data_IF_574280481638
#
_entry.id   IF_574280481638
#
_cell.length_a   1.000
_cell.length_b   1.000
_cell.length_c   1.000
_cell.angle_alpha   90.00
_cell.angle_beta   90.00
_cell.angle_gamma   90.00
#
_symmetry.space_group_name_H-M   'P 1'
#
loop_
_entity.id
_entity.type
_entity.pdbx_description
1 polymer ?
#
# COMPACT_ATOMS: atom_id res chain seq x y z
N UNK A 1 -48.49 15.08 -38.54
CA UNK A 1 -47.95 14.71 -37.78
C UNK A 1 -48.91 13.13 -36.80
N UNK A 2 -48.39 12.15 -37.07
CA UNK A 2 -49.16 10.58 -36.35
C UNK A 2 -48.38 10.16 -35.41
N UNK A 3 -48.20 9.89 -34.03
CA UNK A 3 -47.44 9.39 -32.80
C UNK A 3 -47.57 8.19 -33.61
N UNK A 4 -46.55 7.09 -33.83
CA UNK A 4 -46.59 5.71 -33.74
C UNK A 4 -46.40 5.17 -32.26
N UNK A 5 -47.51 4.36 -31.90
CA UNK A 5 -47.40 3.81 -30.69
C UNK A 5 -46.30 2.54 -30.60
N UNK A 6 -45.72 2.17 -30.70
CA UNK A 6 -45.27 0.78 -30.47
C UNK A 6 -45.55 0.29 -29.15
N UNK A 7 -46.23 -0.92 -28.97
CA UNK A 7 -46.34 -1.90 -27.61
C UNK A 7 -45.68 -2.98 -28.33
N UNK A 8 -44.90 -3.67 -27.91
CA UNK A 8 -44.68 -4.97 -28.32
C UNK A 8 -44.15 -5.63 -26.87
N UNK A 9 -44.79 -7.07 -26.23
CA UNK A 9 -45.06 -8.19 -25.45
C UNK A 9 -43.59 -8.27 -24.41
N UNK A 10 -44.58 -8.50 -23.10
CA UNK A 10 -43.80 -9.36 -22.04
C UNK A 10 -43.37 -10.50 -22.67
N UNK A 11 -42.58 -11.17 -22.32
CA UNK A 11 -42.63 -12.73 -22.22
C UNK A 11 -41.86 -12.96 -21.14
N UNK A 12 -42.33 -14.16 -20.43
CA UNK A 12 -41.49 -14.63 -19.73
C UNK A 12 -40.78 -15.45 -19.23
N UNK A 13 -39.29 -15.48 -18.95
CA UNK A 13 -37.78 -16.14 -18.83
C UNK A 13 -37.92 -16.50 -17.71
N UNK A 14 -38.43 -18.10 -17.33
CA UNK A 14 -38.35 -18.73 -15.77
C UNK A 14 -36.88 -19.30 -15.89
N UNK A 15 -35.98 -19.23 -14.46
CA UNK A 15 -34.75 -19.93 -14.29
C UNK A 15 -33.42 -19.49 -14.57
N UNK A 16 -32.80 -19.15 -13.94
CA UNK A 16 -31.95 -20.68 -13.41
C UNK A 16 -31.39 -19.63 -11.70
N UNK A 17 -31.71 -20.44 -10.77
CA UNK A 17 -31.00 -19.87 -9.78
C UNK A 17 -29.28 -19.95 -9.64
N UNK A 18 -28.27 -19.17 -9.67
CA UNK A 18 -26.77 -19.86 -9.44
C UNK A 18 -26.61 -18.57 -7.98
N UNK A 19 -27.28 -19.47 -6.55
CA UNK A 19 -26.32 -18.82 -5.66
C UNK A 19 -25.23 -19.47 -5.28
N UNK A 20 -24.43 -18.41 -5.77
CA UNK A 20 -22.46 -18.84 -5.46
C UNK A 20 -22.51 -18.19 -4.04
N UNK A 21 -22.71 -19.55 -3.14
CA UNK A 21 -22.14 -19.65 -1.72
C UNK A 21 -20.43 -19.36 -1.43
N UNK A 22 -19.92 -18.32 -1.67
CA UNK A 22 -18.76 -17.77 -1.23
C UNK A 22 -18.85 -18.42 0.28
N UNK A 23 -18.34 -19.27 0.14
CA UNK A 23 -17.40 -19.42 1.89
C UNK A 23 -16.86 -18.84 1.72
N UNK A 24 -16.80 -18.15 2.55
CA UNK A 24 -15.73 -16.72 3.96
C UNK A 24 -14.81 -17.74 4.49
N UNK A 25 -13.77 -18.13 4.14
CA UNK A 25 -13.31 -18.72 5.52
C UNK A 25 -12.49 -17.15 5.63
N UNK A 26 -13.35 -17.72 7.14
CA UNK A 26 -12.64 -16.71 8.06
C UNK A 26 -11.17 -17.12 9.03
N UNK A 27 -9.86 -16.91 8.12
CA UNK A 27 -8.70 -17.08 8.81
C UNK A 27 -8.83 -16.72 10.04
N UNK A 28 -9.25 -17.34 11.11
CA UNK A 28 -9.01 -16.94 12.85
C UNK A 28 -7.57 -17.01 13.22
N UNK A 29 -6.74 -15.61 12.18
CA UNK A 29 -5.73 -15.12 12.86
C UNK A 29 -6.09 -14.93 14.83
N UNK A 30 -5.00 -15.85 15.39
CA UNK A 30 -4.81 -16.23 16.92
C UNK A 30 -4.44 -14.36 17.43
N UNK A 31 -5.49 -13.75 18.27
CA UNK A 31 -5.73 -11.93 17.88
C UNK A 31 -4.53 -12.16 19.41
N UNK A 32 -3.83 -11.17 18.73
CA UNK A 32 -2.58 -10.70 19.71
C UNK A 32 -3.22 -9.86 20.42
N UNK A 33 -2.75 -9.45 21.79
CA UNK A 33 -2.77 -8.38 23.06
C UNK A 33 -3.41 -7.44 22.22
N UNK A 34 -4.16 -6.65 22.47
CA UNK A 34 -4.10 -4.98 22.31
C UNK A 34 -3.25 -4.20 22.59
N UNK A 35 -2.68 -3.53 22.46
CA UNK A 35 -1.27 -2.53 22.84
C UNK A 35 -2.16 -1.58 23.85
N UNK A 36 -1.76 -0.72 24.36
CA UNK A 36 -2.36 -0.06 25.62
C UNK A 36 -2.52 1.34 24.14
N UNK A 37 -3.71 2.20 24.61
CA UNK A 37 -4.63 2.96 23.48
C UNK A 37 -4.95 2.46 22.35
N UNK A 38 -4.40 1.11 22.02
CA UNK A 38 -5.04 0.63 20.59
C UNK A 38 -6.72 0.31 20.96
N UNK A 39 -7.42 0.28 19.39
CA UNK A 39 -8.80 0.21 19.78
C UNK A 39 -9.10 -0.81 18.72
N UNK A 40 -7.94 -1.37 17.85
CA UNK A 40 -8.39 -2.33 17.30
C UNK A 40 -6.94 -3.51 17.90
N UNK A 41 -7.05 -4.98 17.76
CA UNK A 41 -5.57 -5.56 17.56
C UNK A 41 -4.78 -4.97 16.64
N UNK A 42 -3.18 -5.53 17.09
CA UNK A 42 -2.50 -5.41 16.01
C UNK A 42 -3.18 -6.05 14.69
N UNK A 43 -2.53 -5.65 13.58
CA UNK A 43 -2.79 -6.33 12.15
C UNK A 43 -1.68 -7.80 12.47
N UNK A 44 -1.92 -8.75 11.66
CA UNK A 44 -1.03 -9.94 11.70
C UNK A 44 0.15 -9.34 10.84
N UNK A 45 1.26 -10.07 11.91
CA UNK A 45 2.49 -10.02 11.11
C UNK A 45 2.23 -10.70 9.65
N UNK A 46 1.91 -9.97 8.50
CA UNK A 46 2.17 -10.93 7.28
C UNK A 46 3.75 -10.95 6.79
N UNK A 47 3.89 -12.61 7.25
CA UNK A 47 5.39 -13.20 6.80
C UNK A 47 5.61 -12.45 5.53
N UNK A 48 6.62 -11.89 5.18
CA UNK A 48 7.53 -11.81 4.45
C UNK A 48 7.05 -12.30 3.28
N UNK A 49 6.74 -11.79 1.94
CA UNK A 49 6.57 -11.97 0.46
C UNK A 49 7.52 -12.85 -0.08
N UNK A 50 7.55 -13.97 0.67
CA UNK A 50 8.24 -15.24 0.41
C UNK A 50 7.89 -15.78 -1.82
N UNK A 51 8.34 -14.82 -2.07
CA UNK A 51 8.84 -15.58 -2.93
C UNK A 51 10.20 -16.25 -3.47
N UNK A 52 10.46 -17.39 -3.67
CA UNK A 52 11.21 -18.03 -4.37
C UNK A 52 11.76 -17.68 -5.16
N UNK A 53 12.95 -17.46 -4.76
CA UNK A 53 13.72 -17.23 -6.24
C UNK A 53 15.59 -17.96 -5.56
N UNK A 54 15.62 -19.44 -6.77
CA UNK A 54 17.02 -19.77 -6.68
C UNK A 54 17.81 -18.96 -7.01
N UNK A 55 18.83 -17.74 -5.91
CA UNK A 55 20.01 -16.64 -6.31
C UNK A 55 20.21 -15.95 -5.40
N UNK A 56 20.43 -15.87 -4.40
CA UNK A 56 20.10 -14.69 -3.11
C UNK A 56 20.82 -13.55 -3.74
N UNK A 57 20.97 -12.13 -3.19
CA UNK A 57 20.14 -11.09 -2.17
C UNK A 57 20.38 -9.83 -2.79
N UNK A 58 19.23 -9.43 -2.44
CA UNK A 58 18.91 -8.34 -1.14
C UNK A 58 17.61 -7.70 -1.13
N UNK A 59 16.92 -7.92 -0.99
CA UNK A 59 15.54 -7.08 -0.83
C UNK A 59 15.42 -6.58 0.68
N UNK A 60 16.46 -5.69 0.80
CA UNK A 60 16.09 -5.88 2.48
C UNK A 60 14.96 -5.41 3.47
N UNK A 61 14.51 -6.66 3.54
CA UNK A 61 13.06 -6.42 4.81
C UNK A 61 13.74 -5.93 6.55
N UNK A 62 13.58 -4.77 6.34
CA UNK A 62 13.68 -4.21 7.51
C UNK A 62 12.15 -2.99 8.00
N UNK A 63 11.87 -3.95 9.04
CA UNK A 63 11.57 -3.85 10.16
C UNK A 63 10.27 -2.27 10.42
N UNK A 64 9.42 -2.82 11.44
CA UNK A 64 7.74 -2.03 11.94
C UNK A 64 7.34 -3.08 13.24
N UNK A 65 6.84 -2.24 14.26
CA UNK A 65 7.21 -2.16 15.64
C UNK A 65 6.18 -3.92 16.09
N UNK A 66 6.81 -4.99 17.59
CA UNK A 66 6.22 -5.45 18.24
C UNK A 66 6.06 -4.51 19.47
N UNK A 67 5.17 -5.30 20.20
CA UNK A 67 4.54 -4.15 21.59
C UNK A 67 6.16 -4.16 22.46
N UNK A 68 7.50 -4.47 22.33
CA UNK A 68 8.59 -4.02 22.73
C UNK A 68 9.39 -2.18 22.03
N UNK A 69 8.22 -1.88 21.36
CA UNK A 69 9.22 -0.51 20.53
C UNK A 69 10.20 -0.99 19.15
N UNK A 70 10.00 -1.88 18.82
CA UNK A 70 11.01 -2.74 17.99
C UNK A 70 10.66 -3.23 16.48
N UNK A 71 10.90 -2.58 15.46
CA UNK A 71 10.46 -2.68 14.19
C UNK A 71 10.41 -4.23 13.75
N UNK A 72 9.60 -4.55 13.05
CA UNK A 72 9.35 -5.72 11.93
C UNK A 72 8.58 -5.74 10.75
N UNK A 73 9.46 -6.26 9.74
CA UNK A 73 9.23 -5.58 8.72
C UNK A 73 8.05 -5.66 7.43
N UNK A 74 7.76 -4.76 6.32
CA UNK A 74 7.00 -4.90 5.25
C UNK A 74 7.71 -4.86 3.69
N UNK A 75 7.59 -4.94 2.84
CA UNK A 75 8.43 -5.36 1.34
C UNK A 75 7.77 -4.74 0.76
N UNK A 76 8.96 -4.90 -0.39
CA UNK A 76 8.96 -4.29 -1.80
C UNK A 76 8.94 -4.71 -3.25
N UNK A 77 8.37 -4.55 -3.93
CA UNK A 77 7.97 -4.79 -5.48
C UNK A 77 9.09 -4.48 -6.43
N UNK A 78 10.10 -4.56 -6.49
CA UNK A 78 11.21 -3.97 -7.22
C UNK A 78 11.43 -5.36 -8.67
N UNK A 79 11.27 -5.21 -9.86
CA UNK A 79 11.66 -6.48 -10.78
C UNK A 79 13.01 -6.17 -10.84
N UNK A 80 14.15 -7.18 -10.52
CA UNK A 80 15.11 -7.33 -10.65
C UNK A 80 15.70 -6.68 -11.96
N UNK A 81 15.13 -7.23 -12.83
CA UNK A 81 15.09 -7.01 -14.36
C UNK A 81 15.12 -5.43 -14.84
N UNK A 82 14.67 -4.30 -14.13
CA UNK A 82 14.90 -3.00 -14.15
C UNK A 82 16.14 -2.54 -14.42
N UNK A 83 16.25 -1.71 -15.05
CA UNK A 83 17.56 -0.76 -15.98
C UNK A 83 17.54 0.08 -15.24
N UNK A 84 16.63 1.15 -14.49
CA UNK A 84 16.64 2.24 -14.50
C UNK A 84 16.32 2.08 -13.04
N UNK A 85 14.88 2.06 -12.33
CA UNK A 85 14.48 1.93 -11.31
C UNK A 85 15.72 1.25 -10.38
N UNK A 86 16.08 1.23 -9.49
CA UNK A 86 16.90 1.06 -8.16
C UNK A 86 16.01 0.35 -7.61
N UNK A 87 15.39 1.11 -6.75
CA UNK A 87 14.79 0.59 -5.54
C UNK A 87 14.08 1.93 -4.75
N UNK A 88 13.81 1.96 -3.67
CA UNK A 88 12.85 2.82 -2.80
C UNK A 88 12.79 2.24 -1.54
N UNK A 89 11.76 3.09 -0.33
CA UNK A 89 11.36 3.16 0.54
C UNK A 89 10.31 3.80 1.01
N UNK A 90 9.85 4.07 2.15
CA UNK A 90 8.68 4.57 2.78
C UNK A 90 8.91 4.81 4.41
N UNK A 91 8.57 5.73 4.71
CA UNK A 91 8.74 6.02 6.36
C UNK A 91 7.16 6.53 7.09
N UNK A 92 7.14 6.15 8.22
CA UNK A 92 5.98 6.64 8.68
C UNK A 92 6.62 6.92 10.31
N UNK A 93 6.11 8.31 10.90
CA UNK A 93 5.95 9.12 12.32
C UNK A 93 4.66 9.11 12.90
N UNK A 94 5.05 9.34 13.90
CA UNK A 94 3.64 10.04 14.51
C UNK A 94 4.02 11.10 15.76
N UNK A 95 4.52 12.61 15.20
CA UNK A 95 5.05 13.60 15.87
C UNK A 95 4.16 13.58 17.06
N UNK A 96 2.84 13.35 17.41
CA UNK A 96 2.08 13.43 18.59
C UNK A 96 0.73 14.16 18.44
N UNK A 97 -0.04 13.50 18.68
CA UNK A 97 -1.53 14.67 18.57
C UNK A 97 -2.78 13.79 17.11
N UNK A 98 -2.25 12.88 17.14
CA UNK A 98 -3.05 12.36 15.63
C UNK A 98 -2.25 13.10 14.36
N UNK A 99 -1.08 13.77 14.89
CA UNK A 99 -0.47 13.72 13.46
C UNK A 99 0.48 12.49 12.75
N UNK A 100 0.49 12.30 11.76
CA UNK A 100 1.17 10.91 10.72
C UNK A 100 2.14 12.04 9.90
N UNK A 101 3.54 12.13 10.18
CA UNK A 101 4.64 12.58 9.26
C UNK A 101 4.72 11.45 8.20
N UNK A 102 4.51 11.01 6.98
CA UNK A 102 4.75 10.10 5.96
C UNK A 102 5.81 10.79 5.08
N UNK A 103 6.63 10.35 4.67
CA UNK A 103 7.52 9.80 3.43
C UNK A 103 8.08 8.88 2.75
N UNK A 104 8.54 9.03 1.08
CA UNK A 104 9.51 8.04 1.19
C UNK A 104 10.42 9.00 -0.41
N UNK A 105 11.22 7.86 -1.02
CA UNK A 105 12.10 7.89 -1.65
C UNK A 105 11.95 6.78 -3.21
N UNK A 106 12.44 7.73 -3.92
CA UNK A 106 13.10 6.59 -5.25
C UNK A 106 14.19 7.21 -6.03
N UNK A 107 14.91 5.97 -5.69
CA UNK A 107 15.91 5.91 -6.39
C UNK A 107 15.99 4.95 -8.13
N UNK A 108 17.00 5.96 -8.79
CA UNK A 108 17.70 5.41 -10.14
C UNK A 108 19.34 5.01 -10.09
N UNK A 109 19.57 3.93 -11.40
CA UNK A 109 21.01 3.53 -11.50
C UNK A 109 21.34 4.67 -12.06
N UNK A 110 20.60 5.50 -12.95
CA UNK A 110 21.53 6.74 -13.32
C UNK A 110 20.77 7.64 -13.30
N UNK A 111 20.65 8.75 -14.06
CA UNK A 111 20.41 9.98 -13.83
C UNK A 111 18.80 9.80 -15.44
N UNK A 112 17.58 10.04 -15.19
CA UNK A 112 16.70 9.45 -15.45
C UNK A 112 15.90 10.44 -16.26
N UNK A 113 14.86 10.69 -16.92
CA UNK A 113 14.10 12.14 -17.52
C UNK A 113 13.11 12.38 -16.75
N UNK A 114 12.39 11.42 -16.05
CA UNK A 114 11.48 11.82 -14.82
C UNK A 114 11.52 10.52 -14.06
N UNK A 115 11.62 11.06 -12.71
CA UNK A 115 11.26 10.26 -11.42
C UNK A 115 10.51 10.48 -10.34
N UNK A 116 9.73 9.98 -10.09
CA UNK A 116 8.25 10.04 -9.01
C UNK A 116 8.41 8.77 -8.02
N UNK A 117 7.36 9.53 -7.49
CA UNK A 117 6.80 9.00 -6.24
C UNK A 117 5.47 9.45 -5.81
N UNK A 118 4.58 8.93 -5.41
CA UNK A 118 3.55 8.86 -5.06
C UNK A 118 3.53 8.44 -3.58
N UNK A 119 2.38 8.11 -2.48
CA UNK A 119 2.23 7.86 -1.24
C UNK A 119 0.70 7.98 -0.45
N UNK A 120 0.08 6.88 -0.03
CA UNK A 120 -0.88 6.36 0.45
C UNK A 120 -0.58 6.07 2.03
N UNK A 121 -1.76 6.49 2.80
CA UNK A 121 -1.33 5.97 4.48
C UNK A 121 -2.72 4.85 4.31
N UNK A 122 -2.26 4.00 5.06
CA UNK A 122 -3.79 2.94 5.29
C UNK A 122 -3.45 2.64 6.66
N UNK A 123 -4.75 2.58 7.34
CA UNK A 123 -5.19 2.41 8.43
C UNK A 123 -5.96 0.77 8.63
N UNK A 124 -5.30 0.17 9.74
CA UNK A 124 -6.01 -0.90 10.06
C UNK A 124 -7.30 -1.05 10.50
N UNK A 125 -8.09 -1.64 11.03
CA UNK A 125 -9.60 -1.45 11.07
C UNK A 125 -10.15 -2.14 11.62
N UNK A 126 -8.90 -3.30 12.01
CA UNK A 126 -8.85 -4.63 12.92
C UNK A 126 -9.26 -5.93 12.27
N UNK A 127 -9.32 -6.02 10.68
CA UNK A 127 -9.77 -7.38 9.95
C UNK A 127 -8.97 -6.72 8.25
N UNK A 128 -8.81 -5.29 8.08
CA UNK A 128 -8.35 -4.86 6.90
C UNK A 128 -7.78 -3.62 6.46
N UNK A 129 -6.86 -3.16 5.78
CA UNK A 129 -6.52 -1.72 5.51
C UNK A 129 -7.07 -0.92 4.74
N UNK A 130 -7.24 -0.12 5.01
CA UNK A 130 -8.33 0.90 3.99
C UNK A 130 -7.76 2.19 3.94
N UNK A 131 -7.57 2.86 2.82
CA UNK A 131 -6.95 4.27 2.45
C UNK A 131 -7.99 5.21 3.25
N UNK A 132 -6.65 5.72 3.97
CA UNK A 132 -6.81 6.98 4.48
C UNK A 132 -6.23 8.43 4.37
N UNK A 133 -5.25 8.49 3.79
CA UNK A 133 -4.88 9.94 3.01
C UNK A 133 -3.84 9.49 1.91
N UNK A 134 -3.68 10.39 1.01
CA UNK A 134 -3.24 10.34 -0.11
C UNK A 134 -1.89 11.75 -0.41
N UNK A 135 -0.59 11.41 -0.41
CA UNK A 135 0.09 12.52 -1.10
C UNK A 135 -0.15 13.04 -2.35
N UNK A 136 0.16 14.22 -2.44
CA UNK A 136 0.77 14.41 -4.41
C UNK A 136 1.24 13.74 -4.71
N UNK A 137 1.31 13.77 -6.21
CA UNK A 137 2.15 12.89 -6.90
C UNK A 137 3.48 14.21 -7.26
N UNK A 138 4.32 13.48 -6.48
CA UNK A 138 5.84 14.25 -6.65
C UNK A 138 6.51 13.97 -8.29
N UNK A 139 7.50 14.29 -8.57
CA UNK A 139 8.09 14.27 -9.37
C UNK A 139 9.15 15.16 -10.05
N UNK A 140 10.07 14.79 -10.29
CA UNK A 140 11.57 15.13 -10.91
C UNK A 140 12.08 14.78 -12.14
N UNK A 141 12.51 15.67 -12.66
CA UNK A 141 13.36 15.70 -14.07
C UNK A 141 14.51 16.20 -13.99
N UNK A 142 15.62 15.26 -14.87
CA UNK A 142 16.87 15.32 -14.87
C UNK A 142 17.58 14.75 -13.73
N UNK A 143 17.22 13.96 -12.95
CA UNK A 143 17.94 13.57 -11.83
C UNK A 143 17.89 11.74 -11.29
N UNK A 144 18.51 11.52 -10.60
CA UNK A 144 18.47 9.87 -10.12
C UNK A 144 17.96 9.15 -8.92
N UNK A 145 17.25 10.93 -8.34
CA UNK A 145 16.03 10.64 -7.03
C UNK A 145 15.05 11.61 -7.30
N UNK A 146 14.83 11.58 -5.98
CA UNK A 146 13.26 11.75 -5.36
C UNK A 146 13.19 11.52 -4.24
N UNK A 147 13.03 12.58 -3.33
CA UNK A 147 12.71 12.12 -1.79
C UNK A 147 11.79 13.22 -1.36
N UNK A 148 10.32 12.69 -0.92
CA UNK A 148 9.12 13.52 -0.14
C UNK A 148 8.32 13.58 0.64
N UNK A 149 8.12 14.33 1.55
CA UNK A 149 7.16 13.79 2.01
C UNK A 149 5.82 14.80 3.20
N UNK A 150 5.14 14.40 3.55
CA UNK A 150 4.07 15.44 3.89
C UNK A 150 3.32 14.84 5.66
N UNK A 151 2.51 15.50 5.95
CA UNK A 151 1.60 15.05 7.30
C UNK A 151 0.23 15.33 6.31
N UNK A 152 -0.33 14.68 7.84
CA UNK A 152 -1.97 14.32 8.02
C UNK A 152 -2.57 14.22 9.05
N UNK A 153 -4.04 14.41 9.47
CA UNK A 153 -4.09 14.53 10.85
C UNK A 153 -5.18 13.01 11.21
N UNK A 154 -5.05 12.16 11.68
CA UNK A 154 -5.95 10.97 11.83
C UNK A 154 -6.38 10.27 13.28
N UNK A 155 -7.33 9.70 13.36
CA UNK A 155 -7.77 9.65 14.77
C UNK A 155 -6.72 8.96 15.29
N UNK A 156 -6.86 8.74 16.81
CA UNK A 156 -5.73 8.46 17.68
C UNK A 156 -6.55 6.49 17.84
N UNK A 157 -5.29 5.75 18.42
CA UNK A 157 -5.65 4.73 19.04
C UNK A 157 -5.81 3.63 17.82
N UNK A 158 -4.84 3.64 16.41
CA UNK A 158 -5.10 3.00 15.37
C UNK A 158 -4.04 2.66 14.92
N UNK A 159 -3.50 1.68 14.16
CA UNK A 159 -2.28 1.06 13.75
C UNK A 159 -2.16 2.07 12.19
N UNK A 160 -1.66 2.30 11.34
CA UNK A 160 -1.31 2.99 9.70
C UNK A 160 0.45 2.62 9.57
N UNK A 161 0.15 2.17 8.25
CA UNK A 161 1.05 1.96 7.60
C UNK A 161 1.05 2.72 6.34
N UNK A 162 2.09 3.00 5.11
CA UNK A 162 2.43 3.69 4.11
C UNK A 162 2.73 2.94 2.91
N UNK A 163 2.04 3.06 1.66
CA UNK A 163 2.59 2.19 0.56
C UNK A 163 3.06 3.78 -0.13
N UNK A 164 4.36 3.10 -0.80
CA UNK A 164 4.78 3.95 -1.43
C UNK A 164 4.84 3.45 -3.18
N UNK A 165 4.28 4.40 -4.10
CA UNK A 165 4.24 4.14 -5.41
C UNK A 165 5.66 4.24 -6.27
N UNK A 166 6.46 4.11 -7.09
CA UNK A 166 7.77 4.64 -7.39
C UNK A 166 7.37 4.21 -8.85
N UNK A 167 7.86 5.32 -9.75
CA UNK A 167 8.19 5.62 -11.12
C UNK A 167 9.34 5.95 -11.83
N UNK A 168 9.86 5.16 -12.63
CA UNK A 168 11.23 6.50 -13.29
C UNK A 168 10.57 6.46 -15.04
N UNK A 169 11.06 6.99 -15.61
CA UNK A 169 11.24 6.97 -17.16
C UNK A 169 12.69 7.57 -17.65
N UNK A 170 12.82 6.53 -18.65
CA UNK A 170 14.25 7.30 -19.61
C UNK A 170 14.64 6.39 -20.64
N UNK A 171 14.49 7.45 -21.55
CA UNK A 171 14.82 7.06 -23.07
C UNK A 171 13.60 6.13 -23.83
N UNK A 172 12.25 6.39 -23.22
CA UNK A 172 11.34 5.46 -23.52
C UNK A 172 10.73 4.28 -22.72
N UNK A 173 11.47 3.51 -22.08
CA UNK A 173 11.34 3.02 -21.19
C UNK A 173 10.70 3.41 -19.40
N UNK A 174 9.70 2.52 -19.03
CA UNK A 174 9.20 3.20 -17.63
C UNK A 174 9.06 2.13 -17.11
N UNK A 175 9.85 2.19 -15.72
CA UNK A 175 9.50 1.13 -14.81
C UNK A 175 9.08 1.54 -13.57
N UNK A 176 8.23 0.54 -12.58
CA UNK A 176 7.48 1.14 -11.69
C UNK A 176 7.84 0.03 -10.29
N UNK A 177 7.98 0.54 -8.85
CA UNK A 177 8.01 -0.68 -8.21
C UNK A 177 6.87 0.10 -6.92
N UNK A 178 6.46 -0.86 -5.53
CA UNK A 178 6.01 -0.61 -5.22
C UNK A 178 6.60 -1.10 -3.46
N UNK A 179 6.62 0.29 -2.30
CA UNK A 179 7.01 -0.45 -1.51
C UNK A 179 5.40 -0.48 -0.35
N UNK A 180 5.71 -1.55 0.50
CA UNK A 180 4.71 -0.99 1.60
C UNK A 180 5.71 -1.05 3.19
N UNK A 181 5.33 0.49 3.84
CA UNK A 181 6.26 0.12 4.83
C UNK A 181 5.59 -0.42 5.84
N UNK A 182 6.47 -0.23 7.31
CA UNK A 182 6.08 -0.82 8.28
C UNK A 182 4.65 -0.08 8.82
N UNK A 183 4.14 -0.83 9.43
CA UNK A 183 2.99 0.07 10.33
C UNK A 183 3.25 0.59 11.94
N UNK A 184 2.07 1.47 12.68
CA UNK A 184 2.78 2.46 13.51
C UNK A 184 1.31 2.76 14.01
N UNK A 185 1.88 2.59 15.64
CA UNK A 185 0.17 2.80 16.15
C UNK A 185 0.25 4.14 16.64
N UNK A 186 -0.28 5.14 16.27
CA UNK A 186 -0.23 6.93 16.66
C UNK A 186 -1.37 6.94 17.88
N UNK A 187 -0.71 7.14 19.01
CA UNK A 187 -1.52 7.48 20.03
C UNK A 187 -2.33 8.86 20.52
#
# INVERSE_FOLDING_TARGET
MYPKNYRIRKLPFIMIGLILTILMSAATASAAPKEHGAKTSPPPISDSVTRYFPGTTTGSATSGTDSSGNMQSMGSDFDPNHQYLATGNVTIGSPGNGNIHYSGSTYASVIVDSISISLTVQRWTGSSWVDVAYSPFWVRFDSPFIGEGTDTVQPRGYYYRVIGYHSVAHNGVTENGTTVGSYYLVN
#
